data_IF_964761072016
#
_entry.id   IF_964761072016
#
_cell.length_a   1.000
_cell.length_b   1.000
_cell.length_c   1.000
_cell.angle_alpha   90.00
_cell.angle_beta   90.00
_cell.angle_gamma   90.00
#
_symmetry.space_group_name_H-M   'P 1'
#
loop_
_entity.id
_entity.type
_entity.pdbx_description
1 polymer ?
#
# COMPACT_ATOMS: atom_id res chain seq x y z
N UNK A 1 25.31 26.24 -43.24
CA UNK A 1 25.03 24.62 -42.57
C UNK A 1 25.61 24.57 -41.43
N UNK A 2 24.71 25.35 -39.80
CA UNK A 2 24.96 24.59 -38.85
C UNK A 2 23.81 24.08 -37.88
N UNK A 3 23.79 22.72 -37.26
CA UNK A 3 22.73 21.88 -37.03
C UNK A 3 23.50 22.14 -35.41
N UNK A 4 22.10 23.29 -34.61
CA UNK A 4 21.87 23.13 -33.36
C UNK A 4 21.38 21.67 -32.95
N UNK A 5 21.89 21.07 -31.97
CA UNK A 5 21.42 19.88 -31.41
C UNK A 5 20.52 20.15 -30.03
N UNK A 6 19.13 19.92 -30.08
CA UNK A 6 18.39 20.64 -28.98
C UNK A 6 18.49 19.25 -27.84
N UNK A 7 19.02 19.47 -26.95
CA UNK A 7 18.99 18.64 -25.63
C UNK A 7 17.82 18.88 -24.99
N UNK A 8 17.15 17.94 -24.76
CA UNK A 8 15.54 18.10 -23.70
C UNK A 8 15.93 17.47 -22.56
N UNK A 9 16.33 18.11 -21.38
CA UNK A 9 16.59 17.99 -20.24
C UNK A 9 14.87 18.17 -19.88
N UNK A 10 14.47 17.11 -19.34
CA UNK A 10 13.06 17.23 -19.05
C UNK A 10 13.38 16.58 -17.30
N UNK A 11 13.95 17.58 -16.42
CA UNK A 11 14.11 17.78 -15.21
C UNK A 11 13.02 17.65 -14.40
N UNK A 12 12.15 17.01 -14.46
CA UNK A 12 11.56 17.23 -13.41
C UNK A 12 11.80 17.17 -11.66
N UNK A 13 11.07 18.76 -11.10
CA UNK A 13 11.80 18.47 -10.01
C UNK A 13 10.96 17.87 -9.07
N UNK A 14 11.60 16.70 -8.11
CA UNK A 14 10.74 16.36 -7.12
C UNK A 14 10.96 17.14 -5.82
N UNK A 15 9.63 17.45 -5.33
CA UNK A 15 9.44 17.75 -3.75
C UNK A 15 9.81 15.88 -3.08
N UNK A 16 10.86 15.99 -2.27
CA UNK A 16 10.67 14.96 -1.09
C UNK A 16 10.18 15.06 -0.01
N UNK A 17 9.06 13.96 0.08
CA UNK A 17 8.79 14.01 1.48
C UNK A 17 8.36 12.72 1.69
N UNK A 18 9.28 11.90 3.36
CA UNK A 18 9.44 10.46 3.22
C UNK A 18 7.57 10.02 3.70
N UNK A 19 7.38 8.74 3.76
CA UNK A 19 5.61 8.44 3.73
C UNK A 19 4.92 8.79 3.09
N UNK A 20 4.68 10.31 2.41
CA UNK A 20 3.61 10.25 1.59
C UNK A 20 3.88 11.13 0.52
N UNK A 21 4.15 11.09 -1.49
CA UNK A 21 4.36 11.98 -2.00
C UNK A 21 3.24 12.08 -2.36
N UNK A 22 2.46 13.23 -2.73
CA UNK A 22 2.29 14.14 -3.18
C UNK A 22 2.92 14.61 -4.67
N UNK A 23 2.84 13.45 -5.12
CA UNK A 23 3.31 14.08 -6.96
C UNK A 23 2.53 14.99 -7.83
N UNK A 24 3.00 16.21 -8.23
CA UNK A 24 2.44 17.09 -9.01
C UNK A 24 2.44 16.38 -9.72
N UNK A 25 0.88 16.38 -10.42
CA UNK A 25 0.53 15.92 -12.28
C UNK A 25 1.22 14.49 -12.80
N UNK A 26 1.53 13.51 -11.77
CA UNK A 26 2.21 12.58 -12.40
C UNK A 26 1.72 11.22 -11.19
N UNK A 27 0.62 10.49 -12.24
CA UNK A 27 -0.03 9.14 -11.15
C UNK A 27 0.86 8.73 -10.89
N UNK A 28 0.52 7.70 -9.78
CA UNK A 28 1.57 6.81 -8.95
C UNK A 28 1.59 5.80 -9.76
N UNK A 29 2.75 4.79 -10.06
CA UNK A 29 3.08 3.93 -10.85
C UNK A 29 4.08 2.87 -9.83
N UNK A 30 3.11 1.66 -9.29
CA UNK A 30 4.02 1.11 -8.22
C UNK A 30 3.19 -0.36 -8.25
N UNK A 31 3.71 -0.96 -7.42
CA UNK A 31 3.39 -3.14 -7.76
C UNK A 31 2.96 -2.75 -5.91
N UNK A 32 1.96 -4.00 -5.72
CA UNK A 32 1.60 -4.34 -4.63
C UNK A 32 1.64 -5.89 -5.02
N UNK A 33 2.61 -6.58 -4.45
CA UNK A 33 2.95 -7.86 -4.33
C UNK A 33 2.35 -8.97 -2.96
N UNK A 34 1.44 -9.81 -3.04
CA UNK A 34 0.98 -10.34 -2.39
C UNK A 34 0.96 -12.34 -2.29
N UNK A 35 2.20 -11.90 -1.07
CA UNK A 35 2.69 -13.52 -1.15
C UNK A 35 2.42 -14.75 -0.01
N UNK A 36 2.13 -16.05 0.01
CA UNK A 36 1.68 -16.68 1.04
C UNK A 36 3.25 -16.93 1.65
N UNK A 37 4.18 -17.06 2.53
CA UNK A 37 5.01 -17.59 2.72
C UNK A 37 4.90 -17.88 4.38
N UNK A 38 5.16 -19.24 5.03
CA UNK A 38 5.23 -18.84 5.98
C UNK A 38 6.51 -18.58 7.16
N UNK A 39 7.57 -18.21 6.16
CA UNK A 39 8.71 -17.47 6.72
C UNK A 39 9.06 -16.42 7.01
N UNK A 40 9.69 -15.29 7.89
CA UNK A 40 9.81 -13.83 7.63
C UNK A 40 10.23 -13.45 6.08
N UNK A 41 9.64 -12.61 5.52
CA UNK A 41 10.53 -12.16 3.98
C UNK A 41 11.73 -11.66 4.09
N UNK A 42 12.35 -11.37 5.45
CA UNK A 42 14.01 -11.07 5.24
C UNK A 42 14.77 -12.07 4.88
N UNK A 43 14.52 -13.61 5.45
CA UNK A 43 14.68 -14.84 5.30
C UNK A 43 15.08 -15.68 3.82
N UNK A 44 14.40 -14.94 2.98
CA UNK A 44 14.24 -14.96 1.25
C UNK A 44 15.44 -14.46 0.43
N UNK A 45 16.26 -15.25 0.34
CA UNK A 45 17.38 -14.46 -0.50
C UNK A 45 17.06 -14.35 -1.78
N UNK A 46 15.68 -14.59 -2.32
CA UNK A 46 14.93 -13.98 -3.36
C UNK A 46 14.85 -12.49 -3.21
N UNK A 47 14.75 -11.85 -2.27
CA UNK A 47 14.55 -10.39 -2.11
C UNK A 47 16.22 -9.77 -2.53
N UNK A 48 17.60 -10.80 -1.98
CA UNK A 48 18.73 -10.37 -2.46
C UNK A 48 18.46 -9.53 -4.00
N UNK A 49 17.70 -10.23 -4.80
CA UNK A 49 17.94 -10.32 -6.59
C UNK A 49 16.79 -8.92 -6.75
N UNK A 50 15.38 -8.65 -6.00
CA UNK A 50 14.79 -7.73 -5.84
C UNK A 50 15.93 -6.33 -5.71
N UNK A 51 16.62 -6.72 -4.42
CA UNK A 51 17.36 -5.52 -4.08
C UNK A 51 18.50 -4.90 -5.31
N UNK A 52 18.60 -5.84 -6.20
CA UNK A 52 19.50 -5.35 -7.17
C UNK A 52 18.94 -5.07 -8.67
N UNK A 53 17.81 -5.26 -9.17
CA UNK A 53 16.65 -5.06 -9.51
C UNK A 53 16.29 -2.93 -9.39
N UNK A 54 16.04 -3.34 -7.52
CA UNK A 54 15.72 -1.80 -7.25
C UNK A 54 17.16 -1.42 -6.39
N UNK A 55 18.05 -1.29 -6.90
CA UNK A 55 19.15 -1.30 -6.47
C UNK A 55 19.89 0.51 -6.06
N UNK A 56 19.51 1.28 -4.74
CA UNK A 56 19.97 2.60 -5.01
C UNK A 56 18.92 3.44 -4.21
N UNK A 57 18.19 3.38 -3.78
CA UNK A 57 17.21 4.17 -3.04
C UNK A 57 16.49 2.74 -1.53
N UNK A 58 17.04 3.67 -0.66
CA UNK A 58 16.33 3.01 0.78
C UNK A 58 14.95 3.70 0.58
N UNK A 59 13.82 2.62 1.42
CA UNK A 59 12.28 2.94 1.09
C UNK A 59 11.55 2.48 -0.24
N UNK A 60 11.67 2.04 -0.72
CA UNK A 60 11.39 1.36 -2.30
C UNK A 60 10.32 -0.05 -1.93
N UNK A 61 10.67 -0.38 -1.18
CA UNK A 61 9.93 -1.72 -0.81
C UNK A 61 9.10 -1.22 0.84
N UNK A 62 7.86 -1.81 1.09
CA UNK A 62 7.19 -1.20 2.06
C UNK A 62 6.93 -2.74 2.41
N UNK A 63 6.72 -3.29 3.82
CA UNK A 63 6.14 -4.26 4.34
C UNK A 63 4.85 -3.76 5.05
N UNK A 64 3.74 -4.45 4.17
CA UNK A 64 2.36 -4.07 5.15
C UNK A 64 2.45 -4.93 6.45
N UNK A 65 1.34 -5.10 7.32
CA UNK A 65 1.13 -6.28 8.42
C UNK A 65 0.76 -7.98 8.01
N UNK A 66 1.16 -8.38 8.78
CA UNK A 66 1.07 -10.22 8.47
C UNK A 66 -0.61 -10.34 8.22
N UNK A 67 -0.84 -10.78 6.96
CA UNK A 67 -2.09 -11.03 7.04
C UNK A 67 -2.59 -12.98 7.25
N UNK A 68 -3.91 -13.19 7.72
CA UNK A 68 -3.92 -14.56 8.38
C UNK A 68 -3.59 -15.44 7.37
N UNK A 69 -2.96 -16.39 7.98
CA UNK A 69 -2.52 -18.16 6.86
C UNK A 69 -0.92 -17.26 6.97
N UNK A 70 -0.34 -16.45 7.17
CA UNK A 70 0.95 -16.56 6.61
C UNK A 70 1.42 -15.90 5.10
N UNK A 71 0.46 -14.72 4.98
CA UNK A 71 0.42 -13.90 3.93
C UNK A 71 0.88 -12.83 3.99
N UNK A 72 1.63 -12.52 3.34
CA UNK A 72 2.76 -10.91 3.27
C UNK A 72 1.76 -9.85 2.07
N UNK A 73 1.90 -8.67 2.38
CA UNK A 73 1.67 -7.88 1.25
C UNK A 73 2.99 -6.86 1.45
N UNK A 74 3.43 -6.13 -0.06
CA UNK A 74 4.70 -5.52 -0.04
C UNK A 74 4.08 -4.39 -1.36
N UNK A 75 4.66 -3.24 -0.99
CA UNK A 75 4.37 -2.08 -1.65
C UNK A 75 5.99 -1.68 -2.05
N UNK A 76 5.95 -2.28 -3.31
CA UNK A 76 7.15 -1.79 -4.76
C UNK A 76 6.84 -0.01 -5.03
N UNK A 77 7.56 0.48 -4.83
CA UNK A 77 7.33 1.96 -5.50
C UNK A 77 7.55 2.92 -6.57
N UNK A 78 8.56 2.09 -7.04
CA UNK A 78 8.75 2.24 -8.56
C UNK A 78 8.64 0.48 -9.59
N UNK A 79 7.60 0.09 -9.07
CA UNK A 79 7.45 -0.84 -9.71
C UNK A 79 8.45 -1.97 -9.68
N UNK A 80 7.77 -3.71 -10.50
CA UNK A 80 9.40 -4.37 -10.67
C UNK A 80 9.26 -4.56 -12.16
N UNK A 81 10.70 -4.23 -12.35
CA UNK A 81 10.68 -4.37 -13.91
C UNK A 81 10.49 -5.89 -14.14
N UNK A 82 9.57 -6.16 -14.88
CA UNK A 82 9.04 -7.94 -15.77
C UNK A 82 8.61 -8.14 -14.68
N UNK A 83 7.38 -7.47 -14.02
CA UNK A 83 6.60 -8.25 -12.62
C UNK A 83 5.89 -9.88 -13.01
N UNK A 84 5.80 -9.94 -14.43
CA UNK A 84 5.22 -11.49 -14.89
C UNK A 84 6.78 -12.51 -14.35
N UNK A 85 8.11 -11.97 -15.08
CA UNK A 85 8.94 -12.55 -14.86
C UNK A 85 9.29 -13.46 -13.02
N UNK A 86 8.84 -11.86 -12.68
CA UNK A 86 9.24 -12.24 -11.29
C UNK A 86 7.70 -13.02 -10.58
N UNK A 87 6.36 -13.23 -10.80
CA UNK A 87 5.83 -14.13 -10.37
C UNK A 87 6.22 -15.55 -10.85
N UNK A 88 6.57 -15.55 -12.21
CA UNK A 88 6.79 -17.58 -12.04
C UNK A 88 7.89 -17.45 -11.53
N UNK A 89 9.17 -17.02 -11.16
CA UNK A 89 10.33 -17.14 -10.50
C UNK A 89 9.93 -17.31 -8.81
N UNK A 90 8.91 -16.48 -8.45
CA UNK A 90 8.88 -17.00 -7.22
C UNK A 90 7.84 -18.09 -6.92
N UNK A 91 6.46 -18.16 -7.63
CA UNK A 91 6.03 -19.41 -7.78
C UNK A 91 6.72 -20.88 -8.02
N UNK A 92 8.14 -20.28 -8.84
CA UNK A 92 8.70 -21.76 -9.24
C UNK A 92 9.74 -21.95 -7.85
N UNK A 93 10.41 -20.88 -7.27
CA UNK A 93 11.32 -21.27 -6.10
C UNK A 93 10.56 -21.54 -4.94
N UNK A 94 9.45 -21.12 -4.32
CA UNK A 94 8.89 -20.99 -3.16
C UNK A 94 7.70 -22.28 -3.13
N UNK A 95 7.40 -22.57 -4.10
CA UNK A 95 5.91 -23.50 -4.73
C UNK A 95 5.10 -22.87 -3.77
N UNK A 96 4.84 -21.42 -3.44
CA UNK A 96 3.53 -20.87 -2.76
C UNK A 96 3.34 -19.98 -3.67
N UNK A 97 1.80 -19.63 -4.09
CA UNK A 97 0.82 -18.74 -4.88
C UNK A 97 1.48 -17.57 -4.59
N UNK A 98 1.42 -16.81 -5.45
CA UNK A 98 1.13 -15.14 -5.49
C UNK A 98 0.84 -14.73 -6.24
N UNK A 99 0.58 -13.45 -5.65
CA UNK A 99 -0.44 -12.07 -6.92
C UNK A 99 0.11 -10.66 -6.79
N UNK A 100 0.09 -10.39 -8.08
CA UNK A 100 0.59 -8.86 -8.35
C UNK A 100 -0.14 -7.59 -9.07
N UNK A 101 -0.47 -6.62 -7.63
CA UNK A 101 -1.53 -5.83 -8.64
C UNK A 101 -0.60 -3.93 -9.04
N UNK A 102 -0.50 -4.06 -10.03
CA UNK A 102 0.12 -3.09 -11.19
C UNK A 102 -1.01 -2.30 -10.93
N UNK A 103 0.07 -0.94 -10.39
CA UNK A 103 -0.89 0.96 -10.76
C UNK A 103 0.11 1.12 -11.98
N UNK A 104 -0.52 2.29 -12.87
CA UNK A 104 -0.28 2.37 -14.14
C UNK A 104 -0.52 4.36 -13.98
N UNK A 105 -0.18 5.22 -13.48
CA UNK A 105 -0.32 6.53 -13.64
C UNK A 105 -1.56 6.78 -12.89
N UNK A 106 -1.79 5.89 -12.00
CA UNK A 106 -3.40 6.53 -11.28
C UNK A 106 -4.69 5.78 -11.74
N UNK A 107 -4.46 5.50 -13.40
CA UNK A 107 -5.28 5.41 -14.17
C UNK A 107 -5.91 3.87 -14.32
N UNK A 108 -4.88 2.81 -14.85
CA UNK A 108 -4.98 1.60 -14.77
C UNK A 108 -4.44 1.07 -13.30
N UNK A 109 -5.48 -0.24 -12.99
CA UNK A 109 -4.72 -1.57 -12.22
C UNK A 109 -5.05 -2.39 -12.96
N UNK A 110 -4.16 -3.19 -12.59
CA UNK A 110 -3.99 -4.93 -13.06
C UNK A 110 -3.83 -5.65 -11.91
N UNK A 111 -4.26 -6.66 -11.90
CA UNK A 111 -4.23 -8.03 -11.03
C UNK A 111 -3.62 -8.95 -11.58
N UNK A 112 -2.49 -9.71 -11.79
CA UNK A 112 -2.34 -10.76 -11.86
C UNK A 112 -2.26 -11.73 -11.07
N UNK A 113 -2.15 -13.14 -10.82
CA UNK A 113 -2.31 -14.03 -10.11
C UNK A 113 -1.52 -15.09 -10.70
N UNK A 114 -0.85 -15.91 -10.06
CA UNK A 114 -0.45 -17.34 -10.42
C UNK A 114 -0.40 -17.80 -9.23
N UNK A 115 -1.11 -19.51 -9.39
CA UNK A 115 -1.17 -20.24 -8.31
C UNK A 115 -0.22 -21.19 -8.41
N UNK A 116 -0.30 -22.68 -7.69
CA UNK A 116 0.89 -23.56 -7.56
C UNK A 116 0.03 -24.77 -8.23
N UNK A 117 0.75 -25.69 -9.15
CA UNK A 117 1.02 -26.86 -9.47
C UNK A 117 1.05 -26.75 -10.57
N UNK A 118 1.44 -28.35 -11.43
CA UNK A 118 1.60 -28.60 -12.69
C UNK A 118 -0.07 -28.13 -13.53
N UNK A 119 -0.74 -27.06 -13.39
CA UNK A 119 -2.13 -26.80 -14.19
C UNK A 119 -1.86 -25.52 -13.82
N UNK A 120 -1.29 -24.57 -13.31
CA UNK A 120 -1.20 -22.94 -12.76
C UNK A 120 -1.07 -22.17 -14.23
N UNK A 121 -2.35 -21.45 -14.09
CA UNK A 121 -2.38 -21.01 -15.79
C UNK A 121 -1.88 -19.30 -15.01
N UNK A 122 -1.44 -18.86 -15.47
CA UNK A 122 -1.95 -17.68 -14.74
C UNK A 122 -2.78 -16.33 -15.89
N UNK A 123 -3.34 -15.44 -14.92
CA UNK A 123 -4.31 -15.15 -15.29
C UNK A 123 -4.09 -13.35 -15.04
N UNK A 124 -4.75 -12.48 -15.58
CA UNK A 124 -4.30 -11.09 -15.48
C UNK A 124 -6.28 -10.57 -15.64
N UNK A 125 -6.39 -9.38 -15.02
CA UNK A 125 -7.74 -8.70 -14.98
C UNK A 125 -7.79 -7.17 -14.85
N UNK A 126 -8.12 -6.57 -15.39
CA UNK A 126 -7.83 -5.14 -15.33
C UNK A 126 -9.35 -4.67 -14.61
N UNK A 127 -8.95 -3.75 -13.70
CA UNK A 127 -9.73 -2.62 -12.58
C UNK A 127 -10.08 -1.86 -13.52
N UNK A 128 -11.12 -1.36 -13.61
CA UNK A 128 -11.50 0.25 -14.25
C UNK A 128 -11.84 0.05 -15.69
N UNK A 129 -11.88 -1.04 -16.46
CA UNK A 129 -12.07 -1.21 -17.69
C UNK A 129 -12.32 -0.41 -18.75
N UNK A 130 -13.83 0.09 -18.34
CA UNK A 130 -14.41 0.82 -18.82
C UNK A 130 -13.62 2.50 -19.55
N UNK A 131 -12.96 2.80 -18.48
CA UNK A 131 -11.92 4.05 -18.81
C UNK A 131 -10.61 4.06 -19.46
N UNK A 132 -10.29 3.24 -19.04
CA UNK A 132 -8.62 2.63 -19.42
C UNK A 132 -8.72 2.33 -20.47
N UNK A 133 -9.90 1.65 -21.78
CA UNK A 133 -9.27 0.62 -22.95
C UNK A 133 -8.97 1.29 -23.42
N UNK A 134 -9.07 3.04 -24.20
CA UNK A 134 -8.63 3.59 -25.10
C UNK A 134 -7.22 4.61 -25.17
N UNK A 135 -6.83 4.47 -23.71
CA UNK A 135 -5.96 4.89 -23.10
C UNK A 135 -4.60 4.38 -23.13
N UNK A 136 -4.95 3.09 -22.40
CA UNK A 136 -3.66 1.80 -22.71
C UNK A 136 -4.26 0.97 -23.05
N UNK A 137 -3.84 0.77 -24.99
CA UNK A 137 -3.79 -0.52 -24.95
C UNK A 137 -3.70 -1.31 -24.41
N UNK A 138 -3.76 -2.88 -24.47
CA UNK A 138 -3.84 -3.90 -23.47
C UNK A 138 -1.83 -4.04 -24.02
N UNK A 139 -1.32 -4.24 -22.95
CA UNK A 139 0.42 -4.30 -23.10
C UNK A 139 0.86 -4.97 -23.98
N UNK A 140 1.02 -4.90 -25.38
CA UNK A 140 1.13 -5.52 -26.50
C UNK A 140 2.89 -6.52 -25.99
N UNK A 141 3.24 -7.09 -24.96
CA UNK A 141 4.19 -8.05 -24.94
C UNK A 141 5.33 -7.34 -24.83
N UNK A 142 5.35 -6.29 -24.70
CA UNK A 142 6.73 -5.71 -25.64
C UNK A 142 8.33 -6.03 -25.06
N UNK A 143 8.71 -6.28 -23.89
CA UNK A 143 9.48 -6.92 -23.47
C UNK A 143 9.12 -7.82 -22.10
N UNK A 144 8.79 -9.22 -23.15
CA UNK A 144 8.98 -10.58 -22.49
C UNK A 144 10.08 -11.08 -22.27
N UNK A 145 10.43 -11.47 -20.89
CA UNK A 145 11.94 -12.08 -20.55
C UNK A 145 11.65 -13.66 -21.02
N UNK A 146 12.92 -13.94 -22.37
CA UNK A 146 13.02 -15.29 -22.92
C UNK A 146 12.94 -16.24 -22.18
N UNK A 147 12.89 -15.84 -21.41
CA UNK A 147 13.11 -17.54 -20.26
C UNK A 147 12.20 -18.25 -19.44
N UNK A 148 10.66 -17.27 -19.69
CA UNK A 148 9.40 -17.85 -19.14
C UNK A 148 8.63 -18.74 -20.62
N UNK A 149 8.76 -19.89 -19.99
CA UNK A 149 7.52 -20.75 -20.68
C UNK A 149 6.36 -20.16 -21.55
N UNK A 150 6.37 -20.48 -22.71
CA UNK A 150 5.14 -20.43 -23.57
C UNK A 150 3.84 -20.02 -23.14
N UNK A 151 3.73 -21.05 -22.07
CA UNK A 151 2.40 -21.15 -21.78
C UNK A 151 1.99 -20.13 -20.11
N UNK A 152 3.23 -19.90 -19.61
CA UNK A 152 3.28 -18.02 -18.51
C UNK A 152 3.09 -16.85 -19.35
N UNK A 153 2.90 -17.11 -20.89
CA UNK A 153 2.68 -15.76 -21.73
C UNK A 153 0.86 -15.38 -21.48
N UNK A 154 0.88 -14.45 -20.27
CA UNK A 154 -0.49 -14.24 -19.93
C UNK A 154 -1.76 -14.89 -21.19
N UNK A 155 -1.99 -15.22 -20.65
CA UNK A 155 -3.28 -15.66 -21.51
C UNK A 155 -3.68 -14.20 -22.63
N UNK A 156 -3.58 -14.35 -23.77
CA UNK A 156 -4.59 -13.15 -24.87
C UNK A 156 -5.49 -12.96 -24.35
N UNK A 157 -5.62 -11.34 -23.39
CA UNK A 157 -6.94 -11.17 -23.19
C UNK A 157 -6.80 -11.11 -21.56
N UNK A 158 -6.65 -9.06 -21.20
CA UNK A 158 -7.24 -9.01 -19.77
C UNK A 158 -8.57 -9.92 -19.42
N UNK A 159 -8.66 -10.70 -18.58
CA UNK A 159 -10.40 -10.75 -18.32
C UNK A 159 -11.11 -9.84 -17.55
N UNK A 160 -12.51 -10.18 -17.98
CA UNK A 160 -13.18 -9.15 -17.78
C UNK A 160 -14.76 -9.75 -17.21
N UNK A 161 -15.66 -8.81 -16.43
CA UNK A 161 -17.09 -9.06 -16.28
C UNK A 161 -17.00 -10.38 -15.57
N UNK A 162 -17.47 -11.40 -15.60
CA UNK A 162 -17.86 -12.71 -15.15
C UNK A 162 -16.42 -13.53 -14.48
N UNK A 163 -15.67 -13.33 -16.04
CA UNK A 163 -14.39 -14.16 -16.15
C UNK A 163 -13.28 -13.50 -15.20
N UNK A 164 -13.14 -12.53 -14.82
CA UNK A 164 -12.65 -11.60 -14.06
C UNK A 164 -12.91 -12.30 -12.90
N UNK A 165 -13.97 -12.23 -12.42
CA UNK A 165 -14.50 -12.64 -11.10
C UNK A 165 -14.21 -14.20 -10.98
N UNK A 166 -14.48 -14.71 -11.60
CA UNK A 166 -14.02 -16.41 -11.68
C UNK A 166 -12.44 -16.26 -11.18
N UNK A 167 -11.71 -15.92 -12.21
CA UNK A 167 -10.16 -16.25 -12.22
C UNK A 167 -9.61 -15.71 -10.60
N UNK A 168 -10.12 -14.26 -10.42
CA UNK A 168 -9.52 -14.09 -8.53
C UNK A 168 -10.63 -14.77 -8.05
N UNK A 169 -11.45 -15.28 -7.73
CA UNK A 169 -12.49 -15.70 -6.80
C UNK A 169 -11.55 -17.05 -6.70
N UNK A 170 -11.55 -17.91 -8.07
CA UNK A 170 -10.81 -19.21 -8.27
C UNK A 170 -9.47 -19.24 -7.34
N UNK A 171 -8.30 -18.65 -7.66
CA UNK A 171 -7.41 -17.87 -6.80
C UNK A 171 -6.80 -17.95 -5.43
N UNK A 172 -8.35 -17.06 -5.20
CA UNK A 172 -8.16 -16.91 -3.26
C UNK A 172 -9.12 -18.64 -2.84
N UNK A 173 -9.83 -19.38 -3.78
CA UNK A 173 -10.28 -20.61 -3.14
C UNK A 173 -9.01 -21.41 -3.33
N UNK A 174 -8.48 -21.62 -3.99
CA UNK A 174 -7.09 -22.27 -4.59
C UNK A 174 -5.87 -22.00 -3.11
N UNK A 175 -5.64 -21.24 -2.70
CA UNK A 175 -4.97 -20.74 -2.33
C UNK A 175 -5.44 -20.15 -0.09
N UNK A 176 -6.97 -20.98 -0.29
CA UNK A 176 -7.75 -21.06 1.35
C UNK A 176 -8.21 -19.89 1.32
N UNK A 177 -8.66 -18.88 0.70
CA UNK A 177 -9.65 -18.49 0.92
C UNK A 177 -10.71 -18.03 0.85
N UNK A 178 -11.77 -17.00 1.40
CA UNK A 178 -12.97 -17.00 0.99
C UNK A 178 -13.65 -15.77 0.54
N UNK A 179 -13.29 -15.78 -1.45
CA UNK A 179 -13.58 -15.07 -1.88
C UNK A 179 -15.37 -14.25 -1.75
N UNK A 180 -15.65 -12.85 -1.82
CA UNK A 180 -16.89 -12.16 -1.76
C UNK A 180 -17.22 -11.93 -3.34
N UNK A 181 -17.80 -13.17 -3.91
CA UNK A 181 -18.00 -12.94 -5.53
C UNK A 181 -18.73 -11.98 -6.26
N UNK A 182 -19.58 -11.12 -5.20
CA UNK A 182 -20.14 -9.85 -5.20
C UNK A 182 -19.86 -8.69 -4.87
N UNK A 183 -18.98 -8.55 -4.02
CA UNK A 183 -17.76 -7.51 -3.54
C UNK A 183 -17.01 -7.19 -4.67
N UNK A 184 -17.10 -8.23 -5.47
CA UNK A 184 -15.46 -8.55 -6.34
C UNK A 184 -16.22 -7.92 -7.71
N UNK A 185 -17.29 -8.81 -8.27
CA UNK A 185 -17.83 -8.17 -8.97
C UNK A 185 -18.42 -6.29 -9.17
N UNK A 186 -18.82 -5.71 -7.86
CA UNK A 186 -19.20 -4.55 -8.10
C UNK A 186 -17.29 -3.86 -7.77
N UNK A 187 -16.21 -4.49 -7.48
CA UNK A 187 -15.40 -3.54 -6.87
C UNK A 187 -14.94 -3.75 -8.93
N UNK A 188 -14.56 -4.40 -9.40
CA UNK A 188 -14.44 -4.74 -10.93
C UNK A 188 -15.26 -3.48 -11.81
N UNK A 189 -16.26 -3.54 -11.26
CA UNK A 189 -17.90 -2.57 -12.03
C UNK A 189 -17.05 -1.16 -11.67
N UNK A 190 -16.75 -0.61 -10.70
CA UNK A 190 -16.50 0.44 -10.26
C UNK A 190 -15.59 1.51 -11.03
N UNK A 191 -15.74 2.93 -11.20
CA UNK A 191 -15.38 3.45 -11.84
C UNK A 191 -13.69 4.07 -10.75
N UNK A 192 -12.82 4.29 -11.48
CA UNK A 192 -11.80 4.69 -11.44
C UNK A 192 -11.92 5.92 -10.09
N UNK A 193 -11.60 5.51 -9.04
CA UNK A 193 -11.50 7.05 -7.71
C UNK A 193 -9.98 7.25 -7.81
N UNK A 194 -9.69 8.80 -7.12
CA UNK A 194 -8.33 9.06 -6.80
C UNK A 194 -6.93 8.64 -6.24
N UNK A 195 -7.74 7.63 -5.88
CA UNK A 195 -7.05 6.80 -4.74
C UNK A 195 -6.90 5.64 -5.20
N UNK A 196 -6.36 4.48 -5.98
CA UNK A 196 -5.93 3.27 -6.33
C UNK A 196 -5.44 2.98 -6.04
N UNK A 197 -4.75 3.21 -4.78
CA UNK A 197 -3.82 1.82 -3.57
C UNK A 197 -4.96 1.28 -2.89
N UNK A 198 -6.13 2.34 -2.52
CA UNK A 198 -7.24 1.66 -1.23
C UNK A 198 -8.15 0.49 -2.00
N UNK A 199 -8.02 0.58 -3.89
CA UNK A 199 -8.27 -0.62 -4.21
C UNK A 199 -7.81 -2.07 -4.20
N UNK A 200 -6.27 -2.36 -3.76
CA UNK A 200 -5.87 -3.06 -3.49
C UNK A 200 -6.77 -3.48 -2.24
N UNK A 201 -6.39 -2.77 -0.84
CA UNK A 201 -6.65 -3.44 0.43
C UNK A 201 -8.29 -3.82 0.21
N UNK A 202 -9.34 -3.41 -0.38
CA UNK A 202 -10.54 -3.50 -0.65
C UNK A 202 -10.81 -4.67 -1.47
N UNK A 203 -9.77 -4.82 -2.43
CA UNK A 203 -9.41 -6.70 -3.36
C UNK A 203 -8.93 -7.67 -1.57
N UNK A 204 -8.04 -7.16 -1.11
CA UNK A 204 -7.76 -8.24 -0.30
C UNK A 204 -9.22 -8.25 0.53
N UNK A 205 -9.63 -7.75 1.34
CA UNK A 205 -10.57 -7.65 1.89
C UNK A 205 -11.71 -8.61 1.65
N UNK A 206 -12.15 -8.33 0.04
CA UNK A 206 -13.15 -9.46 -0.81
C UNK A 206 -12.31 -10.66 -0.91
N UNK A 207 -11.12 -11.14 -0.60
CA UNK A 207 -10.58 -11.84 -0.89
C UNK A 207 -10.45 -13.15 0.20
N UNK A 208 -10.96 -12.48 1.03
CA UNK A 208 -10.82 -12.73 2.99
C UNK A 208 -9.04 -12.67 3.54
N UNK A 209 -8.38 -12.51 2.78
CA UNK A 209 -7.24 -11.55 3.04
C UNK A 209 -7.12 -10.04 4.13
N UNK A 210 -8.25 -10.07 4.71
CA UNK A 210 -8.63 -8.45 5.25
C UNK A 210 -7.04 -9.13 6.62
N UNK A 211 -6.29 -7.93 6.81
CA UNK A 211 -5.23 -7.78 8.04
C UNK A 211 -6.05 -8.28 8.97
N UNK A 212 -5.28 -9.30 9.68
CA UNK A 212 -5.76 -9.35 11.12
C UNK A 212 -4.86 -8.45 11.89
N UNK A 213 -5.64 -6.92 12.06
CA UNK A 213 -5.48 -6.11 12.73
C UNK A 213 -5.22 -6.97 14.10
N UNK A 214 -4.63 -6.89 14.50
CA UNK A 214 -4.57 -7.54 16.23
C UNK A 214 -4.67 -5.35 16.43
N UNK A 215 -6.28 -5.19 16.67
CA UNK A 215 -6.75 -3.71 16.08
C UNK A 215 -5.69 -2.70 16.34
N UNK A 216 -4.85 -2.32 15.87
CA UNK A 216 -4.10 -0.89 15.65
C UNK A 216 -5.31 -0.28 15.36
N UNK A 217 -5.62 1.12 16.04
CA UNK A 217 -6.75 1.27 15.91
C UNK A 217 -7.13 2.21 14.70
N UNK A 218 -6.09 2.58 13.84
CA UNK A 218 -5.99 3.47 12.88
C UNK A 218 -5.01 3.20 11.65
N UNK A 219 -5.63 2.41 10.75
CA UNK A 219 -5.58 1.59 9.38
C UNK A 219 -5.16 3.54 8.34
N UNK A 220 -5.17 4.31 8.35
CA UNK A 220 -4.76 5.05 7.75
C UNK A 220 -3.54 6.47 8.16
N UNK A 221 -2.67 5.54 8.70
CA UNK A 221 -1.84 6.25 8.90
C UNK A 221 -0.74 7.33 7.61
N UNK A 222 -0.23 8.32 7.68
CA UNK A 222 -0.44 9.45 6.71
C UNK A 222 0.76 10.33 7.06
N UNK A 223 1.97 9.55 6.30
CA UNK A 223 3.02 10.31 5.94
C UNK A 223 3.72 10.90 7.18
N UNK A 224 5.51 10.72 7.11
CA UNK A 224 6.30 11.68 7.90
C UNK A 224 6.07 12.60 7.14
N UNK A 225 5.85 13.53 8.53
CA UNK A 225 5.66 15.40 8.02
C UNK A 225 6.76 15.73 8.25
N UNK A 226 7.85 16.09 7.14
CA UNK A 226 9.10 16.58 7.64
C UNK A 226 9.04 18.43 7.46
N UNK A 227 7.35 18.87 7.41
CA UNK A 227 7.42 20.25 6.76
C UNK A 227 6.21 20.73 7.52
N UNK A 228 7.17 21.62 9.06
CA UNK A 228 6.16 22.26 10.26
C UNK A 228 4.65 23.14 9.45
N UNK A 229 4.68 23.61 8.11
CA UNK A 229 3.99 24.32 7.99
C UNK A 229 3.14 23.62 7.30
N UNK A 230 2.89 22.74 6.48
CA UNK A 230 2.04 21.66 6.15
C UNK A 230 1.32 20.91 7.24
N UNK A 231 2.26 20.52 8.06
CA UNK A 231 1.22 20.08 9.68
C UNK A 231 0.43 20.76 10.36
N UNK A 232 1.00 22.32 10.21
CA UNK A 232 -0.04 23.11 10.60
C UNK A 232 -1.96 23.49 10.27
N UNK A 233 -0.89 23.44 8.92
CA UNK A 233 -2.55 23.59 8.02
C UNK A 233 -3.47 22.59 7.95
N UNK A 234 -2.62 21.13 7.91
CA UNK A 234 -3.51 19.96 7.87
C UNK A 234 -4.20 19.74 9.03
N UNK A 235 -3.93 20.40 10.62
CA UNK A 235 -4.27 20.23 11.91
C UNK A 235 -5.42 21.00 12.06
N UNK A 236 -5.49 22.44 10.80
CA UNK A 236 -6.18 23.54 11.18
C UNK A 236 -7.28 22.82 10.42
N UNK A 237 -7.21 22.33 8.84
CA UNK A 237 -8.10 22.22 8.24
C UNK A 237 -8.96 21.28 8.84
N UNK A 238 -8.13 20.40 10.12
CA UNK A 238 -8.78 18.97 10.60
C UNK A 238 -10.80 19.48 10.58
N UNK A 239 -11.29 18.42 10.49
CA UNK A 239 -12.84 18.59 10.58
C UNK A 239 -13.18 17.31 11.55
N UNK A 240 -14.64 17.50 12.25
CA UNK A 240 -15.00 16.98 12.80
C UNK A 240 -15.36 15.11 12.49
N UNK A 241 -14.88 14.26 13.23
CA UNK A 241 -14.71 12.92 13.24
C UNK A 241 -14.05 12.53 12.59
N UNK A 242 -12.91 13.37 11.65
CA UNK A 242 -11.51 13.34 11.18
C UNK A 242 -10.44 13.31 12.04
N UNK A 243 -9.35 12.22 11.48
CA UNK A 243 -7.91 12.16 12.02
C UNK A 243 -6.71 12.58 11.30
N UNK A 244 -5.63 12.82 12.05
CA UNK A 244 -4.31 12.82 11.45
C UNK A 244 -3.15 12.05 12.72
N UNK A 245 -2.43 11.11 11.71
CA UNK A 245 -1.39 10.45 12.53
C UNK A 245 -0.21 10.38 11.65
N UNK A 246 1.12 10.69 12.51
CA UNK A 246 2.14 10.75 12.45
C UNK A 246 2.87 9.36 12.89
N UNK A 247 3.77 9.08 12.03
CA UNK A 247 5.06 7.74 12.00
C UNK A 247 6.08 8.14 13.25
N UNK A 248 6.71 7.83 13.68
CA UNK A 248 7.77 7.63 14.25
C UNK A 248 8.43 7.09 13.11
N UNK A 249 9.72 7.39 12.37
CA UNK A 249 10.48 6.92 11.19
C UNK A 249 11.45 5.79 11.78
N UNK A 250 11.37 5.80 13.07
CA UNK A 250 12.31 4.86 13.57
C UNK A 250 11.64 2.98 14.35
N UNK A 251 10.43 3.57 14.64
CA UNK A 251 9.59 2.09 15.34
C UNK A 251 8.50 1.82 14.94
N UNK A 252 8.03 0.84 14.34
CA UNK A 252 6.70 0.47 13.57
C UNK A 252 5.34 0.39 14.57
N UNK A 253 5.54 0.78 15.83
CA UNK A 253 5.05 1.17 16.97
C UNK A 253 4.57 2.35 17.16
N UNK A 254 5.38 3.02 16.99
CA UNK A 254 5.17 4.56 17.51
C UNK A 254 4.65 5.44 17.09
N UNK A 255 3.34 6.24 17.20
CA UNK A 255 2.72 7.51 16.22
C UNK A 255 2.07 7.87 17.37
N UNK A 256 2.00 9.23 17.13
CA UNK A 256 1.05 9.90 17.38
C UNK A 256 -0.24 10.31 16.27
N UNK A 257 -1.12 10.40 16.72
CA UNK A 257 -2.23 10.55 16.36
C UNK A 257 -3.37 12.24 16.95
N UNK A 258 -4.26 13.25 16.10
CA UNK A 258 -5.39 13.83 16.48
C UNK A 258 -6.09 13.17 15.91
N UNK A 259 -7.25 13.58 16.81
CA UNK A 259 -8.80 13.86 16.00
C UNK A 259 -9.51 14.75 16.31
N UNK A 260 -10.17 15.43 15.70
CA UNK A 260 -11.07 16.29 16.11
C UNK A 260 -12.50 15.90 16.23
N UNK A 261 -13.01 15.89 17.61
CA UNK A 261 -14.30 15.43 17.69
C UNK A 261 -15.27 16.30 17.73
N UNK A 262 -16.58 15.57 17.58
CA UNK A 262 -17.97 16.20 17.12
C UNK A 262 -18.38 17.70 17.84
N UNK A 263 -17.72 17.41 19.31
CA UNK A 263 -18.19 18.59 20.02
C UNK A 263 -16.90 19.98 19.82
N UNK A 264 -16.19 19.69 18.89
CA UNK A 264 -14.90 20.51 18.87
C UNK A 264 -13.63 20.67 19.43
N UNK A 265 -13.15 19.53 20.55
CA UNK A 265 -12.62 19.61 21.31
C UNK A 265 -11.54 18.25 20.06
N UNK A 266 -9.93 18.59 20.76
CA UNK A 266 -9.07 17.42 20.23
C UNK A 266 -8.65 16.70 21.29
N UNK A 267 -9.18 15.00 20.64
CA UNK A 267 -8.13 13.67 21.45
C UNK A 267 -6.77 13.59 20.69
N UNK A 268 -6.18 13.52 21.55
CA UNK A 268 -4.46 13.33 21.14
C UNK A 268 -4.54 11.99 21.63
N UNK A 269 -3.80 10.79 20.82
CA UNK A 269 -3.17 10.03 21.51
C UNK A 269 -1.86 9.80 21.03
N UNK A 270 -0.93 8.51 21.52
CA UNK A 270 -0.26 8.24 20.75
C UNK A 270 0.70 6.88 21.74
N UNK A 271 1.37 6.61 20.77
CA UNK A 271 2.04 5.07 21.89
C UNK A 271 4.07 5.29 21.56
N UNK A 272 4.28 5.11 22.92
CA UNK A 272 5.56 5.49 22.83
C UNK A 272 6.10 3.65 22.77
N UNK A 273 7.16 3.72 21.75
CA UNK A 273 8.16 2.40 21.55
C UNK A 273 7.98 1.34 21.70
N UNK A 274 6.64 0.94 22.59
CA UNK A 274 6.54 -0.29 23.26
C UNK A 274 4.99 -0.65 22.98
N UNK A 275 4.55 -1.56 22.51
CA UNK A 275 2.83 -1.92 22.16
C UNK A 275 2.15 -1.73 23.11
N UNK A 276 2.21 -1.98 24.60
CA UNK A 276 1.40 -2.61 25.87
C UNK A 276 0.73 -1.43 26.33
N UNK A 277 1.50 -0.07 25.52
CA UNK A 277 0.45 1.31 26.45
C UNK A 277 0.23 2.44 25.35
N UNK A 278 -1.21 2.83 25.07
CA UNK A 278 -1.90 3.84 24.35
C UNK A 278 -1.87 5.05 25.22
N UNK A 279 -1.32 6.12 24.97
CA UNK A 279 -1.66 7.42 26.26
C UNK A 279 -2.93 8.26 25.22
N UNK A 280 -3.53 8.58 26.11
CA UNK A 280 -4.66 9.75 25.78
C UNK A 280 -4.71 10.66 26.31
N UNK A 281 -5.29 12.32 25.63
CA UNK A 281 -5.93 13.03 26.07
C UNK A 281 -7.01 13.54 25.63
N UNK A 282 -7.82 14.50 26.21
CA UNK A 282 -8.37 15.77 25.42
C UNK A 282 -7.62 17.38 25.84
N UNK A 283 -8.05 18.29 24.63
CA UNK A 283 -7.83 19.38 24.96
C UNK A 283 -8.87 20.08 23.89
N UNK A 284 -9.32 21.51 24.01
CA UNK A 284 -9.87 22.39 23.45
C UNK A 284 -8.83 23.51 22.53
N UNK A 285 -7.78 23.26 22.68
CA UNK A 285 -6.82 24.22 22.26
C UNK A 285 -5.82 23.71 21.23
N UNK A 286 -6.38 23.96 19.60
CA UNK A 286 -5.88 23.67 18.44
C UNK A 286 -4.39 24.15 19.03
N UNK A 287 -3.85 25.12 19.04
CA UNK A 287 -2.35 25.85 19.47
C UNK A 287 -1.32 24.47 20.41
N UNK A 288 -1.89 23.76 21.17
CA UNK A 288 -1.64 22.88 22.17
C UNK A 288 -1.04 21.69 20.88
N UNK A 289 -2.14 21.14 20.13
CA UNK A 289 -2.15 20.35 19.48
C UNK A 289 -1.45 20.39 18.04
N UNK A 290 -1.66 21.58 17.98
CA UNK A 290 -0.11 21.92 16.71
C UNK A 290 1.27 21.70 16.93
N UNK A 291 1.63 22.93 17.85
CA UNK A 291 2.92 22.79 19.00
C UNK A 291 3.46 20.89 19.30
N UNK A 292 2.16 20.02 19.68
CA UNK A 292 2.80 18.82 20.13
C UNK A 292 2.80 17.91 19.44
N UNK A 293 2.23 18.28 18.05
CA UNK A 293 2.79 17.54 16.51
C UNK A 293 3.93 18.00 15.86
N UNK A 294 4.53 18.78 15.97
CA UNK A 294 5.63 19.63 15.84
C UNK A 294 6.75 19.19 16.73
N UNK A 295 6.59 19.13 17.62
CA UNK A 295 7.67 18.22 18.66
C UNK A 295 7.80 17.31 18.40
N UNK A 296 6.47 16.03 18.11
CA UNK A 296 6.69 15.05 17.68
C UNK A 296 7.30 14.63 16.64
N UNK A 297 7.15 15.25 15.70
CA UNK A 297 7.99 15.19 14.38
C UNK A 297 9.57 15.61 14.43
N UNK A 298 10.01 16.60 15.42
CA UNK A 298 11.17 16.71 15.74
C UNK A 298 11.67 15.18 16.47
N UNK A 299 10.95 14.69 17.20
CA UNK A 299 12.05 13.76 17.92
C UNK A 299 12.01 14.42 19.60
N UNK A 300 11.36 15.26 19.58
CA UNK A 300 11.15 15.93 20.91
C UNK A 300 10.56 15.56 21.69
N UNK A 301 10.48 15.27 23.02
CA UNK A 301 10.17 14.51 23.92
C UNK A 301 8.86 15.32 24.73
N UNK A 302 9.21 17.23 25.55
CA UNK A 302 8.64 17.93 26.01
C UNK A 302 7.23 18.02 25.57
N UNK A 303 6.79 18.07 24.22
CA UNK A 303 4.99 18.08 24.35
C UNK A 303 4.12 17.40 25.05
N UNK A 304 4.84 16.29 26.00
CA UNK A 304 3.98 15.63 26.99
C UNK A 304 3.59 16.15 27.84
N UNK A 305 4.20 17.15 28.39
CA UNK A 305 4.49 17.55 29.81
C UNK A 305 3.46 18.45 29.56
N UNK A 306 3.01 19.43 28.71
CA UNK A 306 2.06 20.36 28.22
C UNK A 306 0.90 19.92 28.61
N UNK A 307 0.52 18.31 28.73
CA UNK A 307 -1.05 17.48 28.69
C UNK A 307 -0.73 16.69 29.89
N UNK A 308 -2.14 16.03 30.71
CA UNK A 308 -2.94 15.04 31.17
C UNK A 308 -2.95 14.12 30.62
N UNK A 309 -1.96 13.26 30.97
CA UNK A 309 -2.19 11.41 29.55
C UNK A 309 -2.67 10.61 30.73
N UNK A 310 -3.75 10.11 30.35
CA UNK A 310 -4.82 9.20 30.55
C UNK A 310 -3.89 7.75 30.05
N UNK A 311 -2.95 6.51 30.61
CA UNK A 311 -2.99 5.41 29.79
C UNK A 311 -4.48 4.27 29.59
N UNK A 312 -5.15 4.70 28.40
CA UNK A 312 -5.41 3.43 27.83
C UNK A 312 -4.92 2.25 28.15
N UNK A 313 -5.39 1.07 28.78
CA UNK A 313 -5.31 0.11 28.68
C UNK A 313 -6.13 -0.99 27.50
N UNK A 314 -4.78 -1.42 27.05
CA UNK A 314 -5.32 -2.15 25.75
C UNK A 314 -6.48 -3.01 26.54
N UNK A 315 -7.56 -2.94 25.84
CA UNK A 315 -9.35 -4.03 26.48
C UNK A 315 -8.39 -5.59 26.76
N UNK A 316 -8.50 -6.25 27.62
CA UNK A 316 -8.42 -7.49 27.97
C UNK A 316 -9.05 -8.18 26.52
N UNK A 317 -8.38 -9.06 25.78
CA UNK A 317 -8.92 -9.99 25.16
C UNK A 317 -9.30 -11.17 25.77
N UNK A 318 -10.53 -10.90 26.35
CA UNK A 318 -11.41 -11.77 26.56
C UNK A 318 -12.74 -12.21 25.29
N UNK A 319 -11.83 -13.19 24.62
CA UNK A 319 -12.29 -13.76 23.52
C UNK A 319 -11.29 -14.61 22.29
#
# INVERSE_FOLDING_TARGET
>A
MRRRSALFLSGGTYLRTPGRVSMGYGGYGGHFIVVHYPAALDELRFFGSLHVVLAGEPGTVHTHGVRPGGWHVLEVRHGLRDGEYWLGQWVAGTRAPAMIVSFYEGELCVVQGLETGPRAVPWAVRLHAASAADRYPTPKHRHLHPALPPEWMIAEGLLSGAAAVEAVAGWSAATGGQADRAGLAALLAEEPSHFTEDVVFRLLDLLGLSEQVEQAPYPHLLSTWDDPVKLERSLTALQPGRYRALDCNEHPHCFALVRMRPEGDYELEYREQKPEVLYRTVTPSLDKVIAAMKDWAQGEVLWRDDFEWTPVSPVPNDR
#
